data_IF_644016824083
#
_entry.id   IF_644016824083
#
_cell.length_a   1.000
_cell.length_b   1.000
_cell.length_c   1.000
_cell.angle_alpha   90.00
_cell.angle_beta   90.00
_cell.angle_gamma   90.00
#
_symmetry.space_group_name_H-M   'P 1'
#
loop_
_entity.id
_entity.type
_entity.pdbx_description
1 polymer ?
#
# COMPACT_ATOMS: atom_id res chain seq x y z
N UNK A 1 -1.40 7.08 12.24
CA UNK A 1 0.21 6.73 11.48
C UNK A 1 0.01 7.60 10.60
N UNK A 2 1.75 8.09 10.22
CA UNK A 2 1.96 8.47 9.18
C UNK A 2 2.68 7.66 8.53
N UNK A 3 1.57 6.72 8.15
CA UNK A 3 1.94 5.37 7.10
C UNK A 3 1.29 5.83 5.58
N UNK A 4 1.79 6.01 4.62
CA UNK A 4 1.51 5.77 3.36
C UNK A 4 1.60 4.80 2.41
N UNK A 5 0.60 4.76 1.53
CA UNK A 5 0.22 3.86 0.60
C UNK A 5 0.61 4.03 -1.24
N UNK A 6 0.70 3.44 -2.05
CA UNK A 6 1.12 3.44 -3.11
C UNK A 6 0.10 4.49 -4.04
N UNK A 7 -1.19 4.33 -3.83
CA UNK A 7 -1.82 5.68 -4.14
C UNK A 7 -1.80 7.34 -4.04
N UNK A 8 -0.80 7.26 -2.94
CA UNK A 8 -0.14 8.65 -2.24
C UNK A 8 0.98 9.09 -2.98
N UNK A 9 1.71 8.45 -4.14
CA UNK A 9 2.34 8.86 -4.40
C UNK A 9 3.98 9.08 -3.77
N UNK A 10 4.76 7.73 -3.57
CA UNK A 10 5.55 7.96 -2.43
C UNK A 10 6.77 7.90 -3.06
N UNK A 11 7.66 9.24 -2.71
CA UNK A 11 9.03 9.98 -2.95
C UNK A 11 9.81 9.55 -1.85
N UNK A 12 11.30 8.83 -2.31
CA UNK A 12 12.10 8.87 -1.37
C UNK A 12 13.91 8.72 -1.95
N UNK A 13 15.04 9.24 -1.18
CA UNK A 13 15.88 9.60 -1.57
C UNK A 13 16.86 8.07 -1.97
N UNK A 14 17.22 8.69 -3.14
CA UNK A 14 18.12 6.90 -3.77
C UNK A 14 18.79 6.08 -2.68
N UNK A 15 19.60 6.67 -1.64
CA UNK A 15 20.05 6.36 -1.20
C UNK A 15 19.50 5.73 0.08
N UNK A 16 18.47 6.44 0.33
CA UNK A 16 17.55 5.92 1.69
C UNK A 16 16.99 4.96 1.15
N UNK A 17 16.75 4.77 0.35
CA UNK A 17 15.71 3.14 -0.53
C UNK A 17 16.80 2.04 -0.84
N UNK A 18 18.11 2.26 -1.19
CA UNK A 18 19.17 1.69 -0.90
C UNK A 18 19.42 0.98 0.39
N UNK A 19 19.70 2.07 0.97
CA UNK A 19 19.60 1.83 2.30
C UNK A 19 19.33 0.33 3.35
N UNK A 20 17.73 0.27 2.70
CA UNK A 20 16.71 -0.53 3.36
C UNK A 20 16.13 -1.49 2.55
N UNK A 21 17.13 -2.31 1.60
CA UNK A 21 17.16 -2.88 0.34
C UNK A 21 15.81 -2.80 -0.50
N UNK A 22 15.30 -1.28 -0.49
CA UNK A 22 14.25 -0.85 -1.30
C UNK A 22 12.79 -1.82 -1.32
N UNK A 23 11.64 -1.98 -1.85
CA UNK A 23 10.63 -3.22 -1.76
C UNK A 23 10.89 -4.39 -0.98
N UNK A 24 9.89 -4.60 -0.11
CA UNK A 24 10.11 -5.54 0.29
C UNK A 24 9.21 -6.75 -0.48
N UNK A 25 9.76 -8.30 -0.88
CA UNK A 25 9.48 -9.49 -1.96
C UNK A 25 8.32 -9.67 -1.13
N UNK A 26 7.23 -9.07 -1.30
CA UNK A 26 5.68 -9.39 -0.62
C UNK A 26 4.62 -9.01 -1.77
N UNK A 27 3.77 -9.96 -1.99
CA UNK A 27 2.89 -9.45 -3.30
C UNK A 27 1.87 -8.54 -3.07
N UNK A 28 1.49 -8.19 -1.59
CA UNK A 28 0.90 -7.48 -1.18
C UNK A 28 1.37 -6.40 0.51
N UNK A 29 1.16 -5.15 0.46
CA UNK A 29 1.26 -3.97 1.49
C UNK A 29 2.93 -3.82 1.22
N UNK A 30 3.61 -4.35 0.15
CA UNK A 30 5.00 -3.50 -0.23
C UNK A 30 5.05 -2.04 0.43
N UNK A 31 4.38 -1.35 0.19
CA UNK A 31 4.51 -0.15 0.15
C UNK A 31 4.09 0.43 1.54
N UNK A 32 3.05 -0.66 2.37
CA UNK A 32 3.13 -0.27 3.84
C UNK A 32 4.52 -1.01 4.37
N UNK A 33 5.02 -1.70 4.09
CA UNK A 33 6.17 -2.25 4.82
C UNK A 33 7.30 -1.70 4.90
N UNK A 34 7.24 -0.57 3.06
CA UNK A 34 8.54 0.61 2.61
C UNK A 34 8.05 1.40 3.65
N UNK A 35 6.73 2.01 3.48
CA UNK A 35 6.31 3.21 4.38
C UNK A 35 6.51 2.70 6.05
N UNK A 36 6.91 1.97 6.54
CA UNK A 36 6.93 1.27 8.02
C UNK A 36 8.13 1.15 8.42
N UNK A 37 9.39 0.70 7.64
CA UNK A 37 10.63 0.95 7.10
C UNK A 37 11.64 2.69 7.03
N UNK A 38 10.82 3.22 6.35
CA UNK A 38 11.50 4.08 6.04
C UNK A 38 11.04 5.30 7.30
N UNK A 39 9.50 4.96 7.77
CA UNK A 39 9.59 5.56 9.32
C UNK A 39 10.35 5.29 9.95
N UNK A 40 10.98 4.31 10.22
CA UNK A 40 12.08 3.99 11.40
C UNK A 40 13.13 5.16 10.74
N UNK A 41 13.52 5.57 10.05
CA UNK A 41 14.60 6.61 9.59
C UNK A 41 14.58 8.03 9.57
N UNK A 42 13.04 8.74 9.00
CA UNK A 42 12.71 10.11 9.76
C UNK A 42 11.05 9.73 9.54
N UNK A 43 10.54 11.15 9.98
CA UNK A 43 9.12 11.51 9.90
C UNK A 43 8.99 12.11 8.43
N UNK A 44 7.66 11.60 8.01
CA UNK A 44 7.32 11.72 6.57
C UNK A 44 6.58 13.00 6.31
N UNK A 45 6.88 13.85 5.32
CA UNK A 45 6.77 15.40 5.00
C UNK A 45 5.43 14.96 3.73
N UNK A 46 3.78 15.46 4.24
CA UNK A 46 2.93 15.46 3.30
C UNK A 46 2.82 16.89 2.41
N UNK A 47 3.24 16.26 1.41
CA UNK A 47 3.20 17.41 0.39
C UNK A 47 1.89 17.45 -0.06
N UNK A 48 1.22 19.11 -0.48
CA UNK A 48 -0.10 19.49 -0.85
C UNK A 48 -0.30 19.32 -2.10
N UNK A 49 0.29 18.83 -2.87
CA UNK A 49 0.06 18.62 -4.22
C UNK A 49 -0.85 17.18 -4.71
N UNK A 50 -1.45 17.52 -5.76
CA UNK A 50 -2.58 16.21 -5.57
C UNK A 50 -2.19 15.83 -7.49
N UNK A 51 -2.28 14.41 -6.89
CA UNK A 51 -1.87 13.19 -8.42
C UNK A 51 -3.24 13.22 -8.61
N UNK A 52 -3.34 13.54 -10.34
CA UNK A 52 -4.83 12.68 -10.69
C UNK A 52 -4.72 11.67 -11.09
N UNK A 53 -5.12 10.34 -11.02
CA UNK A 53 -5.59 9.29 -11.07
C UNK A 53 -6.98 9.08 -12.07
N UNK A 54 -6.98 7.66 -12.61
CA UNK A 54 -8.45 6.96 -13.52
C UNK A 54 -9.04 6.67 -12.40
N UNK A 55 -10.46 7.06 -12.14
CA UNK A 55 -11.21 5.85 -11.12
C UNK A 55 -11.61 5.00 -11.61
N UNK A 56 -10.96 4.05 -12.68
CA UNK A 56 -11.28 3.40 -13.67
C UNK A 56 -11.76 1.94 -12.36
N UNK A 57 -11.24 1.67 -11.15
CA UNK A 57 -11.43 0.76 -10.34
C UNK A 57 -12.59 1.05 -9.72
N UNK A 58 -13.32 2.01 -8.85
CA UNK A 58 -14.30 3.12 -8.28
C UNK A 58 -15.30 2.56 -9.08
N UNK A 59 -15.02 3.05 -10.70
CA UNK A 59 -16.55 2.68 -10.96
C UNK A 59 -17.03 1.35 -11.11
N UNK A 60 -15.43 0.35 -11.63
CA UNK A 60 -15.97 -1.14 -11.58
C UNK A 60 -16.51 -2.00 -10.23
N UNK A 61 -15.91 -1.23 -9.26
CA UNK A 61 -16.02 -2.33 -7.99
C UNK A 61 -16.44 -1.28 -6.93
N UNK A 62 -17.09 -0.47 -7.25
CA UNK A 62 -17.67 0.24 -6.43
C UNK A 62 -16.88 1.44 -5.31
N UNK A 63 -17.12 2.88 -4.82
CA UNK A 63 -16.29 3.18 -3.75
C UNK A 63 -16.27 2.56 -2.91
N UNK A 64 -17.31 2.34 -2.22
CA UNK A 64 -17.35 1.86 -0.68
C UNK A 64 -16.56 0.41 -0.36
N UNK A 65 -17.63 -0.49 -1.11
CA UNK A 65 -16.61 -1.67 -1.35
C UNK A 65 -15.29 -1.97 -0.66
N UNK A 66 -14.85 -0.88 -2.45
CA UNK A 66 -13.24 -0.58 -2.40
C UNK A 66 -12.35 0.32 -1.19
N UNK A 67 -12.94 0.57 -0.65
CA UNK A 67 -12.56 1.32 0.88
C UNK A 67 -12.26 0.03 1.90
N UNK A 68 -13.38 -0.57 1.96
CA UNK A 68 -13.94 -1.56 3.32
C UNK A 68 -12.73 -2.65 2.83
N UNK A 69 -12.93 -2.97 1.69
CA UNK A 69 -11.84 -4.00 1.16
C UNK A 69 -10.25 -3.51 1.23
N UNK A 70 -9.87 -2.47 1.47
CA UNK A 70 -8.70 -2.03 1.36
C UNK A 70 -8.46 -1.82 3.30
N UNK A 71 -9.05 -1.34 3.70
CA UNK A 71 -8.98 -0.84 5.64
C UNK A 71 -8.95 -2.29 6.05
N UNK A 72 -10.00 -3.78 5.79
CA UNK A 72 -9.85 -5.01 5.90
C UNK A 72 -8.45 -5.44 5.86
N UNK A 73 -8.17 -5.11 4.70
CA UNK A 73 -6.77 -5.73 4.14
C UNK A 73 -5.66 -5.24 5.13
N UNK A 74 -5.57 -4.45 5.03
CA UNK A 74 -4.60 -3.55 5.95
C UNK A 74 -4.60 -3.36 7.71
N UNK A 75 -6.03 -3.64 7.79
CA UNK A 75 -5.98 -4.25 9.33
C UNK A 75 -5.66 -5.42 9.44
N UNK A 76 -5.81 -6.47 8.77
CA UNK A 76 -5.70 -8.03 8.77
C UNK A 76 -3.96 -8.01 8.89
N UNK A 77 -3.04 -7.62 7.80
CA UNK A 77 -1.35 -7.27 7.80
C UNK A 77 -1.19 -6.38 9.24
N UNK A 78 -2.14 -5.44 9.37
CA UNK A 78 -0.95 -4.73 10.89
C UNK A 78 -1.44 -6.14 11.80
N UNK A 79 -2.26 -7.00 12.10
CA UNK A 79 -2.16 -8.02 12.91
C UNK A 79 -1.76 -9.57 12.55
N UNK A 80 -0.72 -9.13 11.35
CA UNK A 80 0.40 -10.15 10.94
C UNK A 80 -0.41 -11.08 10.00
N UNK A 81 -1.42 -11.50 9.63
CA UNK A 81 -1.72 -12.04 7.96
C UNK A 81 -0.57 -12.14 7.19
N UNK A 82 -0.61 -13.38 6.54
CA UNK A 82 0.57 -13.15 5.71
C UNK A 82 0.55 -12.83 4.16
N UNK A 83 0.83 -11.52 3.48
CA UNK A 83 0.74 -11.11 2.32
C UNK A 83 0.19 -12.24 1.34
N UNK A 84 0.70 -13.31 1.14
CA UNK A 84 -0.23 -14.18 0.18
C UNK A 84 -1.20 -14.31 0.37
N UNK A 85 -2.13 -14.56 1.91
CA UNK A 85 -3.10 -14.75 1.88
C UNK A 85 -3.96 -13.69 1.63
N UNK A 86 -3.61 -12.38 1.74
CA UNK A 86 -3.85 -11.13 1.60
C UNK A 86 -4.11 -10.92 -0.26
N UNK A 87 -2.89 -11.18 -0.83
CA UNK A 87 -3.22 -10.91 -2.55
C UNK A 87 -4.34 -11.88 -2.66
N UNK A 88 -4.71 -13.00 -2.57
CA UNK A 88 -5.71 -14.33 -2.46
C UNK A 88 -7.10 -13.28 -2.84
N UNK A 89 -7.14 -12.97 -1.46
CA UNK A 89 -8.56 -12.32 -0.89
C UNK A 89 -8.87 -11.13 -2.25
N UNK A 90 -7.46 -10.29 -1.97
CA UNK A 90 -7.72 -9.34 -3.57
C UNK A 90 -7.75 -9.14 -4.83
N UNK A 91 -7.26 -9.81 -5.27
CA UNK A 91 -7.46 -10.77 -6.71
C UNK A 91 -7.68 -12.04 -6.51
N UNK A 92 -8.88 -12.57 -6.07
CA UNK A 92 -9.91 -13.22 -5.99
C UNK A 92 -9.55 -14.20 -7.47
N UNK A 93 -9.37 -15.66 -7.62
CA UNK A 93 -9.16 -15.88 -9.01
C UNK A 93 -10.25 -16.26 -9.75
N UNK A 94 -9.78 -15.05 -11.06
CA UNK A 94 -10.85 -15.42 -12.03
C UNK A 94 -11.55 -16.75 -12.16
N UNK A 95 -12.74 -16.59 -11.86
CA UNK A 95 -14.01 -17.77 -11.81
C UNK A 95 -13.84 -18.07 -13.21
N UNK A 96 -13.42 -19.53 -13.88
CA UNK A 96 -13.56 -20.10 -15.14
C UNK A 96 -14.90 -19.98 -15.70
#
# INVERSE_FOLDING_TARGET
>A
TSISTGDQCQFVRREVFEQIDGFADIPLMEDIDLSKRLKKKSRPLFVSARAETSGRKWQRDGIWPTILLMWRLRLAYFFGASPEILEQRYYPPEKP
#
